data_IF_962874818296
#
_entry.id   IF_962874818296
#
_cell.length_a   1.000
_cell.length_b   1.000
_cell.length_c   1.000
_cell.angle_alpha   90.00
_cell.angle_beta   90.00
_cell.angle_gamma   90.00
#
_symmetry.space_group_name_H-M   'P 1'
#
loop_
_entity.id
_entity.type
_entity.pdbx_description
1 polymer ?
#
# COMPACT_ATOMS: atom_id res chain seq x y z
N UNK A 1 -24.52 -33.15 23.00
CA UNK A 1 -23.66 -32.80 22.04
C UNK A 1 -23.74 -31.74 21.42
N UNK A 2 -23.77 -30.41 21.90
CA UNK A 2 -23.35 -29.13 21.68
C UNK A 2 -22.74 -29.35 20.31
N UNK A 3 -23.54 -28.60 18.86
CA UNK A 3 -22.90 -28.59 17.63
C UNK A 3 -22.36 -26.93 17.72
N UNK A 4 -21.18 -26.95 18.06
CA UNK A 4 -20.91 -25.52 17.81
C UNK A 4 -20.63 -25.08 16.43
N UNK A 5 -21.39 -24.21 15.69
CA UNK A 5 -21.54 -23.57 14.14
C UNK A 5 -20.16 -22.93 14.31
N UNK A 6 -19.69 -22.81 13.74
CA UNK A 6 -18.40 -21.87 13.06
C UNK A 6 -19.03 -21.31 11.90
N UNK A 7 -19.14 -20.18 11.84
CA UNK A 7 -19.34 -19.63 10.93
C UNK A 7 -17.93 -19.02 10.70
N UNK A 8 -17.73 -19.37 10.02
CA UNK A 8 -16.42 -18.35 9.05
C UNK A 8 -16.96 -17.38 8.63
N UNK A 9 -16.87 -16.40 9.14
CA UNK A 9 -16.70 -15.10 8.83
C UNK A 9 -16.14 -15.35 7.45
N UNK A 10 -16.32 -15.20 6.30
CA UNK A 10 -15.54 -14.70 4.93
C UNK A 10 -15.39 -13.08 5.02
N UNK A 11 -13.81 -13.21 5.24
CA UNK A 11 -12.86 -12.11 5.23
C UNK A 11 -13.45 -11.16 4.14
N UNK A 12 -14.15 -10.17 3.80
CA UNK A 12 -14.63 -9.45 3.29
C UNK A 12 -13.43 -9.08 1.79
N UNK A 13 -13.32 -9.76 0.58
CA UNK A 13 -12.17 -9.22 -0.24
C UNK A 13 -12.27 -7.91 -0.68
N UNK A 14 -11.11 -7.28 -0.99
CA UNK A 14 -11.01 -6.23 -1.45
C UNK A 14 -11.82 -6.09 -2.53
N UNK A 15 -12.16 -5.30 -3.46
CA UNK A 15 -13.68 -4.78 -4.42
C UNK A 15 -12.64 -4.85 -5.26
N UNK A 16 -11.23 -5.37 -5.37
CA UNK A 16 -10.42 -5.65 -6.40
C UNK A 16 -9.31 -6.74 -6.50
N UNK A 17 -10.28 -7.41 -5.02
CA UNK A 17 -9.25 -9.11 -5.49
C UNK A 17 -8.46 -8.65 -4.16
N UNK A 18 -8.16 -10.05 -3.45
CA UNK A 18 -7.02 -10.31 -2.32
C UNK A 18 -7.77 -10.21 -0.95
N UNK A 19 -7.43 -10.65 -0.18
CA UNK A 19 -7.97 -10.56 1.29
C UNK A 19 -8.13 -9.41 2.21
N UNK A 20 -8.81 -9.01 2.80
CA UNK A 20 -8.69 -8.00 3.76
C UNK A 20 -8.08 -7.99 4.84
N UNK A 21 -7.18 -7.27 5.45
CA UNK A 21 -6.86 -7.65 7.39
C UNK A 21 -7.85 -6.81 8.35
N UNK A 22 -8.18 -7.41 8.97
CA UNK A 22 -8.58 -6.48 10.32
C UNK A 22 -7.93 -6.33 11.32
N UNK A 23 -6.58 -6.88 11.45
CA UNK A 23 -5.89 -6.74 12.24
C UNK A 23 -5.48 -5.31 12.98
N UNK A 24 -4.35 -5.30 13.72
CA UNK A 24 -3.57 -4.30 14.29
C UNK A 24 -2.50 -3.92 13.15
N UNK A 25 -2.98 -2.23 13.14
CA UNK A 25 -2.26 -1.83 11.87
C UNK A 25 -0.66 -2.42 12.29
N UNK A 26 0.04 -2.15 11.76
CA UNK A 26 1.87 -1.71 11.75
C UNK A 26 2.27 -0.56 11.85
N UNK A 27 2.34 0.13 12.90
CA UNK A 27 2.93 1.68 12.75
C UNK A 27 3.81 1.58 12.77
N UNK A 28 4.89 1.21 13.33
CA UNK A 28 6.37 0.95 12.83
C UNK A 28 6.49 1.24 11.48
N UNK A 29 5.88 0.29 10.59
CA UNK A 29 6.36 0.41 9.02
C UNK A 29 5.59 1.54 8.66
N UNK A 30 4.24 2.35 9.01
CA UNK A 30 3.64 3.13 8.42
C UNK A 30 4.46 4.61 9.26
N UNK A 31 4.95 4.17 10.29
CA UNK A 31 5.74 5.50 10.38
C UNK A 31 7.08 5.66 9.52
N UNK A 32 7.71 4.95 9.34
CA UNK A 32 8.89 4.77 8.40
C UNK A 32 8.63 5.05 7.07
N UNK A 33 8.22 4.43 6.52
CA UNK A 33 7.47 5.15 5.37
C UNK A 33 6.26 6.59 5.49
N UNK A 34 5.95 6.92 5.81
CA UNK A 34 5.75 8.50 5.96
C UNK A 34 6.82 9.28 6.65
N UNK A 35 8.16 8.63 7.25
CA UNK A 35 9.10 9.89 7.40
C UNK A 35 10.09 9.78 6.22
N UNK A 36 10.08 8.54 5.39
CA UNK A 36 11.09 8.44 4.35
C UNK A 36 10.38 9.31 3.10
N UNK A 37 9.08 9.53 2.81
CA UNK A 37 8.27 10.52 2.15
C UNK A 37 8.40 12.04 2.32
N UNK A 38 8.93 12.55 3.80
CA UNK A 38 9.16 13.60 4.13
C UNK A 38 7.83 14.48 4.56
N UNK A 39 7.08 13.14 5.71
CA UNK A 39 6.25 13.52 6.68
C UNK A 39 4.77 13.61 6.19
N UNK A 40 3.84 13.85 7.24
CA UNK A 40 2.45 13.82 7.20
C UNK A 40 1.88 14.76 6.21
N UNK A 41 2.16 15.85 6.36
CA UNK A 41 1.91 17.59 5.20
C UNK A 41 2.36 17.19 4.19
N UNK A 42 3.51 16.64 3.80
CA UNK A 42 4.45 16.86 2.53
C UNK A 42 4.61 15.59 2.02
N UNK A 43 4.20 14.43 2.40
CA UNK A 43 4.86 13.27 2.00
C UNK A 43 4.66 13.24 0.34
N UNK A 44 5.40 12.58 -0.28
CA UNK A 44 5.29 11.70 -1.72
C UNK A 44 6.16 10.54 -1.62
N UNK A 45 5.46 9.76 -2.53
CA UNK A 45 5.76 8.50 -2.94
C UNK A 45 6.54 8.04 -3.76
N UNK A 46 7.20 9.57 -4.74
CA UNK A 46 8.96 9.52 -5.42
C UNK A 46 9.52 9.29 -4.37
N UNK A 47 9.32 10.45 -3.58
CA UNK A 47 10.41 10.27 -2.30
C UNK A 47 11.00 9.45 -1.44
N UNK A 48 9.70 8.70 -0.46
CA UNK A 48 9.55 7.59 -0.30
C UNK A 48 10.32 6.10 -0.74
N UNK A 49 9.75 5.93 -2.22
CA UNK A 49 10.83 4.68 -2.83
C UNK A 49 12.08 5.15 -3.23
N UNK A 50 12.60 6.32 -3.80
CA UNK A 50 13.61 6.76 -3.85
C UNK A 50 14.61 6.40 -2.62
N UNK A 51 14.43 6.87 -1.04
CA UNK A 51 14.46 6.89 -0.12
C UNK A 51 14.77 5.50 0.41
N UNK A 52 14.20 4.36 -0.34
CA UNK A 52 13.89 2.73 0.57
C UNK A 52 14.71 1.91 -0.73
N UNK A 53 14.67 2.29 -1.99
CA UNK A 53 15.46 1.43 -3.19
C UNK A 53 16.56 1.87 -4.15
N UNK A 54 16.54 3.59 -3.97
CA UNK A 54 17.33 4.50 -4.68
C UNK A 54 16.53 4.58 -6.05
N UNK A 55 17.04 5.89 -6.57
CA UNK A 55 16.59 6.29 -8.03
C UNK A 55 17.06 5.44 -9.13
N UNK A 56 18.36 4.51 -9.02
CA UNK A 56 18.66 3.45 -10.01
C UNK A 56 17.74 2.16 -10.30
N UNK A 57 16.64 2.38 -8.95
CA UNK A 57 15.84 1.15 -9.43
C UNK A 57 14.56 1.70 -9.80
N UNK A 58 13.94 3.03 -8.96
CA UNK A 58 12.74 3.45 -9.22
C UNK A 58 12.44 4.08 -10.56
N UNK A 59 13.82 5.07 -11.18
CA UNK A 59 13.24 5.30 -12.67
C UNK A 59 13.37 4.56 -13.72
N UNK A 60 14.02 2.97 -14.08
CA UNK A 60 13.63 2.21 -14.59
C UNK A 60 11.99 1.31 -14.61
N UNK A 61 11.69 1.47 -12.83
CA UNK A 61 10.21 1.17 -12.89
C UNK A 61 9.45 1.94 -13.49
N UNK A 62 9.67 3.10 -13.16
CA UNK A 62 8.56 4.08 -13.54
C UNK A 62 8.37 4.61 -14.89
N UNK A 63 9.54 3.87 -16.15
CA UNK A 63 9.60 3.92 -17.02
C UNK A 63 9.11 2.36 -18.09
N UNK A 64 8.96 1.44 -17.19
CA UNK A 64 8.40 0.21 -17.00
C UNK A 64 7.29 0.13 -17.35
N UNK A 65 6.49 0.85 -16.23
CA UNK A 65 5.22 1.15 -15.82
C UNK A 65 4.32 2.38 -17.45
N UNK A 66 5.70 3.16 -17.15
CA UNK A 66 4.66 4.36 -18.23
C UNK A 66 4.95 3.32 -19.65
N UNK A 67 5.15 2.14 -20.39
CA UNK A 67 5.27 1.90 -21.23
C UNK A 67 4.03 0.71 -21.31
N UNK A 68 3.67 0.08 -20.10
CA UNK A 68 2.52 -0.89 -20.14
C UNK A 68 1.42 0.19 -19.71
N UNK A 69 1.15 1.26 -19.23
CA UNK A 69 -0.26 2.05 -18.75
C UNK A 69 -0.17 3.53 -19.27
N UNK A 70 1.21 3.83 -20.28
CA UNK A 70 1.05 5.35 -20.47
C UNK A 70 1.21 6.50 -19.34
N UNK A 71 2.02 7.41 -19.76
CA UNK A 71 2.77 8.30 -19.07
C UNK A 71 1.38 9.15 -17.94
N UNK A 72 0.39 9.51 -18.49
CA UNK A 72 -0.60 9.61 -17.66
C UNK A 72 -1.09 8.98 -16.54
N UNK A 73 -0.97 7.57 -17.09
CA UNK A 73 -1.84 6.38 -15.55
C UNK A 73 -0.78 6.63 -14.73
N UNK A 74 0.72 5.99 -15.28
CA UNK A 74 1.09 6.56 -13.85
C UNK A 74 1.86 7.52 -13.26
N UNK A 75 1.47 8.78 -13.87
CA UNK A 75 1.18 10.31 -13.17
C UNK A 75 -0.04 10.40 -12.26
N UNK A 76 -1.43 9.56 -13.05
CA UNK A 76 -2.25 9.04 -11.69
C UNK A 76 -1.95 8.82 -10.96
N UNK A 77 -1.19 7.48 -10.73
CA UNK A 77 -0.59 6.74 -10.04
C UNK A 77 -0.30 7.28 -8.86
N UNK A 78 1.17 8.04 -9.12
CA UNK A 78 2.04 8.13 -7.86
C UNK A 78 0.96 9.31 -7.21
N UNK A 79 -0.25 10.70 -7.71
CA UNK A 79 -0.57 11.22 -7.65
C UNK A 79 -1.86 10.90 -6.52
N UNK A 80 -2.49 9.92 -6.35
CA UNK A 80 -3.10 9.07 -5.90
C UNK A 80 -2.78 8.36 -4.84
N UNK A 81 -1.24 7.73 -4.68
CA UNK A 81 -0.34 7.56 -4.10
C UNK A 81 -0.23 8.16 -2.76
N UNK A 82 0.36 9.76 -3.56
CA UNK A 82 0.39 10.94 -2.62
C UNK A 82 -0.52 10.80 -1.34
N UNK A 83 -2.05 11.05 -2.45
CA UNK A 83 -3.20 10.89 -1.36
C UNK A 83 -3.66 10.38 -0.49
N UNK A 84 -3.65 8.89 -1.31
CA UNK A 84 -3.89 7.58 -0.54
C UNK A 84 -3.21 7.86 1.38
N UNK A 85 -1.83 7.89 1.52
CA UNK A 85 -1.10 8.30 2.25
C UNK A 85 -1.62 9.34 3.14
N UNK A 86 -1.48 10.71 2.47
CA UNK A 86 -2.21 11.81 3.15
C UNK A 86 -3.25 11.84 3.70
N UNK A 87 -4.01 11.16 3.24
CA UNK A 87 -5.82 11.03 3.48
C UNK A 87 -5.76 10.00 4.88
N UNK A 88 -4.93 8.38 4.59
CA UNK A 88 -4.78 8.06 5.59
C UNK A 88 -4.21 8.35 7.37
N UNK A 89 -2.90 9.17 7.21
CA UNK A 89 -2.56 9.67 8.16
C UNK A 89 -3.76 11.02 8.93
N UNK A 90 -4.50 11.41 8.18
CA UNK A 90 -5.27 12.38 8.75
C UNK A 90 -6.46 11.53 9.43
N UNK A 91 -7.31 10.68 8.71
CA UNK A 91 -8.14 9.61 9.64
C UNK A 91 -7.23 8.68 10.43
N UNK A 92 -6.66 8.70 10.72
CA UNK A 92 -5.73 7.53 11.81
C UNK A 92 -5.54 8.79 12.27
N UNK A 93 -5.04 9.96 12.26
CA UNK A 93 -4.90 10.83 13.38
C UNK A 93 -6.20 11.57 14.02
N UNK A 94 -7.66 11.76 13.49
CA UNK A 94 -8.74 11.91 13.96
C UNK A 94 -9.25 10.79 14.83
N UNK A 95 -8.44 9.50 14.46
CA UNK A 95 -9.11 8.14 14.92
C UNK A 95 -7.97 8.05 16.44
N UNK A 96 -7.39 8.87 16.71
CA UNK A 96 -6.64 8.85 17.72
C UNK A 96 -5.39 8.02 17.57
N UNK A 97 -5.16 7.35 16.52
CA UNK A 97 -3.88 6.42 16.63
C UNK A 97 -2.56 7.66 16.55
N UNK A 98 -1.61 7.22 16.56
CA UNK A 98 -0.43 7.75 16.88
C UNK A 98 0.79 7.01 16.79
N UNK A 99 1.17 7.73 15.80
CA UNK A 99 2.73 7.00 14.60
C UNK A 99 3.33 6.61 16.12
N UNK A 100 4.30 5.69 16.32
CA UNK A 100 6.13 5.78 16.40
C UNK A 100 6.56 6.77 16.18
N UNK A 101 7.92 7.91 16.58
CA UNK A 101 8.96 8.44 16.79
C UNK A 101 9.54 7.27 15.67
N UNK A 102 10.32 7.98 14.77
CA UNK A 102 11.11 7.98 14.01
C UNK A 102 12.34 8.80 13.79
N UNK A 103 13.31 7.89 13.56
CA UNK A 103 13.86 6.59 13.15
C UNK A 103 13.81 5.61 13.45
N UNK A 104 13.22 4.33 13.46
CA UNK A 104 13.84 2.76 14.00
C UNK A 104 14.66 2.30 13.02
N UNK A 105 14.69 0.94 13.18
CA UNK A 105 15.44 0.29 12.72
C UNK A 105 14.98 -0.01 10.95
N UNK A 106 14.01 0.35 10.64
CA UNK A 106 13.61 0.22 9.42
C UNK A 106 13.86 1.35 8.27
N UNK A 107 14.58 1.44 7.49
CA UNK A 107 15.20 2.05 6.48
C UNK A 107 15.93 1.04 5.55
N UNK A 108 16.12 1.96 4.20
CA UNK A 108 16.41 1.25 3.05
C UNK A 108 15.75 -0.51 2.53
N UNK A 109 16.54 -1.05 2.43
CA UNK A 109 15.81 -2.21 2.08
C UNK A 109 15.04 -3.00 2.67
N UNK A 110 15.63 -2.84 4.37
CA UNK A 110 14.66 -3.40 5.25
C UNK A 110 13.29 -3.04 5.81
N UNK A 111 13.09 -1.59 5.98
CA UNK A 111 11.78 -0.52 4.96
C UNK A 111 10.80 -1.60 3.98
N UNK A 112 11.86 -1.69 2.67
CA UNK A 112 11.10 -2.15 1.38
C UNK A 112 10.58 -3.67 2.23
N UNK A 113 11.35 -4.45 2.26
CA UNK A 113 10.93 -5.55 3.16
C UNK A 113 9.47 -5.89 3.77
N UNK A 114 9.47 -4.91 4.45
CA UNK A 114 8.41 -4.72 5.66
C UNK A 114 7.21 -4.54 5.06
N UNK A 115 7.43 -3.33 4.46
CA UNK A 115 6.43 -3.10 3.16
C UNK A 115 5.72 -4.22 2.16
N UNK A 116 6.84 -4.95 1.61
CA UNK A 116 6.20 -6.21 0.85
C UNK A 116 5.47 -7.03 1.61
N UNK A 117 6.12 -7.80 3.01
CA UNK A 117 5.23 -8.10 3.86
C UNK A 117 4.32 -7.93 4.25
N UNK A 118 3.99 -6.33 4.55
CA UNK A 118 2.33 -5.69 4.74
C UNK A 118 1.56 -6.29 3.68
N UNK A 119 1.78 -6.49 2.44
CA UNK A 119 0.88 -6.38 1.20
C UNK A 119 0.81 -7.75 0.76
N UNK A 120 1.81 -8.66 1.42
CA UNK A 120 1.95 -10.12 0.95
C UNK A 120 0.34 -10.60 1.37
N UNK A 121 -0.27 -11.73 1.00
CA UNK A 121 -1.69 -12.19 0.96
C UNK A 121 -1.28 -13.99 1.42
N UNK A 122 -1.83 -14.43 2.03
CA UNK A 122 -1.48 -15.89 2.40
C UNK A 122 -1.45 -16.59 0.72
N UNK A 123 -1.90 -15.99 -0.05
CA UNK A 123 -1.22 -16.81 -1.36
C UNK A 123 -0.20 -16.10 -1.65
N UNK A 124 0.42 -15.84 -0.92
CA UNK A 124 1.84 -15.45 -1.57
C UNK A 124 2.16 -13.90 -2.48
N UNK A 125 1.22 -13.52 -3.24
CA UNK A 125 0.63 -12.11 -3.87
C UNK A 125 0.74 -10.98 -3.02
N UNK A 126 1.40 -9.60 -3.72
CA UNK A 126 1.30 -8.66 -3.31
C UNK A 126 -0.07 -8.04 -3.53
N UNK A 127 -1.10 -7.80 -2.52
CA UNK A 127 -1.98 -6.92 -2.61
C UNK A 127 -2.02 -5.69 -2.02
N UNK A 128 -2.66 -4.59 -2.74
CA UNK A 128 -2.66 -3.13 -2.45
C UNK A 128 -3.96 -2.79 -1.16
N UNK A 129 -4.86 -3.27 -1.25
CA UNK A 129 -5.75 -3.13 -0.23
C UNK A 129 -5.37 -3.95 1.12
N UNK A 130 -5.14 -4.89 1.13
CA UNK A 130 -4.25 -5.64 2.20
C UNK A 130 -3.20 -5.06 2.92
N UNK A 131 -2.12 -4.40 1.95
CA UNK A 131 -0.82 -3.97 2.34
C UNK A 131 -1.86 -2.23 2.98
N UNK A 132 -2.81 -1.28 2.66
CA UNK A 132 -3.40 -0.42 3.27
C UNK A 132 -4.11 -0.92 4.52
N UNK A 133 -4.54 -1.82 4.37
CA UNK A 133 -5.21 -2.71 5.87
C UNK A 133 -4.36 -2.67 6.99
N UNK A 134 -3.15 -2.97 6.70
CA UNK A 134 -1.89 -3.48 7.53
C UNK A 134 -1.07 -1.94 7.89
N UNK A 135 -1.04 -1.07 6.66
CA UNK A 135 -0.42 0.58 7.57
C UNK A 135 -1.70 1.19 8.26
N UNK A 136 -2.92 1.60 7.85
CA UNK A 136 -3.88 2.29 8.56
C UNK A 136 -4.92 1.81 9.22
N UNK A 137 -5.37 0.69 9.29
CA UNK A 137 -5.88 -0.41 9.66
C UNK A 137 -7.52 -0.36 8.59
N UNK A 138 -8.10 -1.14 8.19
CA UNK A 138 -9.56 -1.67 7.36
C UNK A 138 -10.33 -0.27 7.58
N UNK A 139 -10.65 -0.05 8.38
CA UNK A 139 -11.39 1.43 8.80
C UNK A 139 -10.71 2.29 8.05
N UNK A 140 -9.56 2.34 8.46
CA UNK A 140 -8.66 3.71 7.42
C UNK A 140 -9.17 3.66 6.32
N UNK A 141 -8.50 2.33 5.85
CA UNK A 141 -8.85 1.83 4.12
C UNK A 141 -9.87 1.99 3.55
N UNK A 142 -10.95 1.31 4.32
CA UNK A 142 -12.29 1.70 3.48
C UNK A 142 -12.51 3.24 3.53
N UNK A 143 -12.38 4.12 4.43
CA UNK A 143 -12.55 5.42 4.38
C UNK A 143 -11.62 6.02 3.24
N UNK A 144 -10.35 5.89 3.28
CA UNK A 144 -9.98 6.60 1.98
C UNK A 144 -9.86 5.80 0.50
N UNK A 145 -10.96 4.71 0.27
CA UNK A 145 -11.10 4.61 -0.96
C UNK A 145 -12.20 5.00 -1.47
N UNK A 146 -13.18 5.12 -0.09
CA UNK A 146 -14.17 6.40 -0.52
C UNK A 146 -13.96 7.37 -0.89
N UNK A 147 -12.87 8.07 -0.18
CA UNK A 147 -12.70 9.19 -0.82
C UNK A 147 -11.47 9.32 -1.94
N UNK A 148 -11.18 8.63 -2.64
CA UNK A 148 -10.37 8.41 -3.81
C UNK A 148 -11.29 8.24 -4.84
N UNK A 149 -12.47 7.05 -4.91
CA UNK A 149 -13.69 7.37 -5.74
C UNK A 149 -14.60 8.54 -5.87
N UNK A 150 -14.83 9.38 -4.51
CA UNK A 150 -14.92 10.69 -4.52
C UNK A 150 -14.19 11.76 -5.29
N UNK A 151 -12.77 11.75 -5.25
CA UNK A 151 -11.52 12.57 -5.80
C UNK A 151 -11.83 12.46 -6.87
N UNK A 152 -11.30 10.90 -7.27
CA UNK A 152 -10.53 10.49 -8.67
C UNK A 152 -11.54 9.46 -9.46
N UNK A 153 -12.55 9.00 -8.83
CA UNK A 153 -13.48 8.19 -9.63
C UNK A 153 -12.90 6.59 -9.35
N UNK A 154 -14.23 5.74 -9.53
CA UNK A 154 -13.79 4.33 -9.21
C UNK A 154 -12.96 3.90 -10.47
N UNK A 155 -13.19 3.98 -11.67
CA UNK A 155 -11.90 3.68 -12.53
C UNK A 155 -10.49 4.30 -12.18
N UNK A 156 -9.78 5.12 -11.67
CA UNK A 156 -8.56 5.46 -11.08
C UNK A 156 -8.63 4.86 -10.13
N UNK A 157 -9.29 4.76 -9.26
CA UNK A 157 -9.02 3.72 -8.17
C UNK A 157 -8.11 1.83 -8.33
N UNK A 158 -9.26 1.91 -8.99
CA UNK A 158 -8.61 0.51 -9.64
C UNK A 158 -7.87 0.80 -10.64
N UNK A 159 -7.18 1.40 -11.39
CA UNK A 159 -5.80 1.48 -11.85
C UNK A 159 -5.08 1.81 -10.89
N UNK A 160 -5.17 2.50 -9.26
CA UNK A 160 -4.08 2.61 -8.78
C UNK A 160 -4.08 1.28 -8.06
N UNK A 161 -4.83 0.81 -7.86
CA UNK A 161 -4.56 -0.58 -7.18
C UNK A 161 -3.86 -1.56 -7.79
N UNK A 162 -3.89 -1.61 -9.55
CA UNK A 162 -3.47 -2.09 -10.33
C UNK A 162 -2.11 -2.49 -10.88
N UNK A 163 -1.68 -0.79 -10.72
CA UNK A 163 -0.39 0.16 -11.13
C UNK A 163 0.64 -0.24 -9.77
N UNK A 164 -0.61 0.09 -8.48
CA UNK A 164 0.69 -0.61 -7.39
C UNK A 164 1.16 -2.28 -7.44
N UNK A 165 0.57 -2.83 -7.64
CA UNK A 165 0.28 -4.05 -7.24
C UNK A 165 1.55 -5.02 -8.17
N UNK A 166 1.24 -4.22 -9.29
CA UNK A 166 2.67 -4.36 -10.62
C UNK A 166 3.79 -3.73 -10.32
N UNK A 167 3.88 -2.61 -9.65
CA UNK A 167 5.46 -1.75 -8.88
C UNK A 167 6.33 -2.79 -7.74
N UNK A 168 5.20 -2.96 -6.59
CA UNK A 168 5.68 -3.66 -6.00
C UNK A 168 5.84 -5.22 -5.92
N UNK A 169 4.94 -5.91 -6.98
CA UNK A 169 5.99 -7.19 -7.55
C UNK A 169 7.19 -6.95 -8.33
N UNK A 170 6.99 -5.96 -9.21
CA UNK A 170 8.66 -6.30 -10.18
C UNK A 170 9.62 -5.47 -9.42
N UNK A 171 9.05 -4.53 -8.46
CA UNK A 171 10.67 -3.82 -7.55
C UNK A 171 11.01 -5.24 -6.52
N UNK A 172 10.11 -5.87 -5.93
CA UNK A 172 10.69 -7.08 -5.11
C UNK A 172 11.42 -8.29 -5.82
N UNK A 173 10.83 -8.30 -7.21
CA UNK A 173 11.53 -9.24 -7.73
C UNK A 173 13.27 -8.97 -8.09
N UNK A 174 13.42 -7.41 -8.38
CA UNK A 174 14.77 -6.71 -8.45
C UNK A 174 15.74 -6.95 -6.88
N UNK A 175 15.34 -6.65 -5.97
CA UNK A 175 15.59 -6.45 -4.51
C UNK A 175 14.86 -7.56 -3.31
N UNK A 176 14.07 -8.11 -3.94
CA UNK A 176 13.33 -8.74 -2.37
C UNK A 176 13.87 -10.43 -2.91
N UNK A 177 12.63 -11.17 -2.12
CA UNK A 177 12.13 -12.47 -2.50
C UNK A 177 11.06 -13.17 -3.43
N UNK A 178 11.05 -12.12 -4.14
CA UNK A 178 10.26 -12.31 -5.44
C UNK A 178 9.06 -13.02 -4.90
N UNK A 179 7.67 -11.87 -4.55
CA UNK A 179 5.95 -11.53 -3.81
C UNK A 179 5.76 -12.10 -5.01
N UNK A 180 4.89 -12.89 -5.34
CA UNK A 180 3.69 -13.05 -6.31
C UNK A 180 3.11 -11.84 -6.79
N UNK A 181 2.61 -11.52 -8.39
CA UNK A 181 1.55 -10.50 -8.58
C UNK A 181 0.00 -10.75 -8.55
N UNK A 182 -0.52 -10.23 -8.09
CA UNK A 182 -1.93 -10.52 -7.61
C UNK A 182 -3.07 -10.89 -8.86
N UNK A 183 -3.54 -11.41 -8.94
CA UNK A 183 -4.53 -11.64 -10.10
C UNK A 183 -5.60 -10.72 -9.78
N UNK A 184 -5.72 -9.44 -10.42
CA UNK A 184 -6.13 -8.26 -10.27
C UNK A 184 -7.79 -8.47 -10.54
N UNK A 185 -8.81 -8.20 -10.52
CA UNK A 185 -10.06 -8.42 -10.88
C UNK A 185 -11.26 -6.77 -11.33
#
# INVERSE_FOLDING_TARGET
MLAVLFVAALAAASPFGGPAYTGRPDLPTTSALTFVGGGAKVFSTRRAFNAIIGIQLLDPEIQTLEKRYGSSAVASWMHISDFTVKDALQHAARGGIRLPTPPGPLVGKRLFTALVHDGTGHDGAFWTGFWLDRLFSHAVTLQVMHDVDAHFGHGADALYHRINNRAMYDLDNQVGDSVGLAAFH
#
